data_IF_177711588423
#
_entry.id   IF_177711588423
#
_cell.length_a   1.000
_cell.length_b   1.000
_cell.length_c   1.000
_cell.angle_alpha   90.00
_cell.angle_beta   90.00
_cell.angle_gamma   90.00
#
_symmetry.space_group_name_H-M   'P 1'
#
loop_
_entity.id
_entity.type
_entity.pdbx_description
1 polymer ?
#
# COMPACT_ATOMS: atom_id res chain seq x y z
N UNK A 1 -33.68 3.59 -43.66
CA UNK A 1 -33.76 2.71 -41.83
C UNK A 1 -32.39 2.49 -41.88
N UNK A 2 -31.66 1.64 -42.70
CA UNK A 2 -30.21 0.97 -42.10
C UNK A 2 -29.24 2.00 -41.63
N UNK A 3 -29.35 3.52 -42.11
CA UNK A 3 -28.15 4.44 -41.88
C UNK A 3 -28.48 4.64 -40.41
N UNK A 4 -29.74 5.02 -39.54
CA UNK A 4 -29.92 4.66 -38.27
C UNK A 4 -29.52 3.54 -37.38
N UNK A 5 -29.23 2.51 -37.94
CA UNK A 5 -28.74 1.65 -36.87
C UNK A 5 -27.12 1.65 -37.19
N UNK A 6 -26.33 2.43 -37.53
CA UNK A 6 -25.40 2.54 -37.52
C UNK A 6 -24.63 3.61 -37.00
N UNK A 7 -25.77 4.92 -37.23
CA UNK A 7 -25.54 6.41 -35.74
C UNK A 7 -25.64 5.47 -34.40
N UNK A 8 -26.50 4.58 -34.25
CA UNK A 8 -26.49 4.17 -33.07
C UNK A 8 -25.78 3.45 -32.47
N UNK A 9 -24.90 2.89 -33.72
CA UNK A 9 -23.32 1.51 -32.97
C UNK A 9 -22.63 2.61 -32.57
N UNK A 10 -22.19 3.55 -33.36
CA UNK A 10 -20.99 4.88 -33.47
C UNK A 10 -21.16 5.38 -31.87
N UNK A 11 -22.90 5.65 -31.88
CA UNK A 11 -22.51 6.66 -30.18
C UNK A 11 -22.51 6.04 -28.88
N UNK A 12 -22.56 4.42 -29.11
CA UNK A 12 -22.40 3.41 -27.85
C UNK A 12 -20.68 3.18 -28.07
N UNK A 13 -19.82 3.56 -28.67
CA UNK A 13 -18.81 3.18 -28.62
C UNK A 13 -18.40 4.74 -28.32
N UNK A 14 -18.93 5.96 -28.04
CA UNK A 14 -18.28 7.01 -27.15
C UNK A 14 -18.24 7.08 -26.10
N UNK A 15 -19.15 5.74 -24.95
CA UNK A 15 -18.95 6.07 -23.91
C UNK A 15 -18.02 5.01 -23.19
N UNK A 16 -16.87 4.26 -23.81
CA UNK A 16 -15.92 3.81 -23.52
C UNK A 16 -14.79 4.71 -22.10
N UNK A 17 -15.60 4.44 -21.02
CA UNK A 17 -14.37 5.71 -19.98
C UNK A 17 -12.98 5.40 -20.36
N UNK A 18 -12.49 6.35 -20.86
CA UNK A 18 -10.85 5.96 -21.01
C UNK A 18 -10.08 5.83 -19.75
N UNK A 19 -8.95 4.42 -19.88
CA UNK A 19 -8.69 4.28 -18.50
C UNK A 19 -7.37 5.77 -18.79
N UNK A 20 -8.03 6.41 -16.68
CA UNK A 20 -7.14 7.19 -16.57
C UNK A 20 -5.68 7.12 -16.26
N UNK A 21 -4.35 6.87 -16.98
CA UNK A 21 -3.17 6.28 -16.84
C UNK A 21 -2.83 7.68 -16.33
N UNK A 22 -2.52 7.61 -14.80
CA UNK A 22 -2.12 9.18 -14.18
C UNK A 22 -0.46 9.31 -14.94
N UNK A 23 -0.48 10.52 -15.04
CA UNK A 23 0.40 11.61 -15.87
C UNK A 23 1.53 11.92 -14.99
N UNK A 24 2.22 10.90 -14.74
CA UNK A 24 3.98 11.41 -13.73
C UNK A 24 4.33 10.16 -13.81
N UNK A 25 5.84 10.45 -14.10
CA UNK A 25 7.03 9.95 -14.26
C UNK A 25 7.44 8.93 -13.38
N UNK A 26 6.60 8.57 -11.88
CA UNK A 26 6.62 7.51 -11.55
C UNK A 26 6.47 6.58 -12.01
N UNK A 27 5.07 6.24 -12.87
CA UNK A 27 4.96 4.97 -13.51
C UNK A 27 5.68 4.51 -14.83
N UNK A 28 6.86 5.34 -15.26
CA UNK A 28 7.91 4.79 -16.25
C UNK A 28 8.48 3.67 -15.96
N UNK A 29 8.76 2.91 -16.88
CA UNK A 29 9.47 1.44 -16.78
C UNK A 29 10.83 1.68 -15.78
N UNK A 30 11.44 2.27 -15.57
CA UNK A 30 12.97 2.72 -15.07
C UNK A 30 12.12 2.45 -13.72
N UNK A 31 11.29 3.15 -13.52
CA UNK A 31 11.16 2.90 -11.62
C UNK A 31 10.30 1.30 -11.35
N UNK A 32 10.20 0.51 -12.54
CA UNK A 32 9.16 -0.79 -12.25
C UNK A 32 10.27 -1.73 -11.31
N UNK A 33 9.75 -2.11 -10.33
CA UNK A 33 10.28 -3.14 -9.80
C UNK A 33 9.93 -4.37 -10.13
N UNK A 34 10.77 -5.03 -10.79
CA UNK A 34 10.12 -6.86 -10.90
C UNK A 34 10.17 -7.39 -9.91
N UNK A 35 8.37 -8.69 -9.88
CA UNK A 35 8.25 -9.02 -8.63
C UNK A 35 8.24 -10.76 -8.98
N UNK A 36 8.67 -11.22 -8.37
CA UNK A 36 8.35 -12.74 -8.04
C UNK A 36 7.77 -13.49 -6.93
N UNK A 37 6.74 -13.92 -6.93
CA UNK A 37 6.05 -14.98 -6.24
C UNK A 37 6.43 -16.45 -6.04
N UNK A 38 7.32 -16.68 -4.84
CA UNK A 38 7.50 -17.84 -4.92
C UNK A 38 6.11 -18.34 -3.59
N UNK A 39 5.56 -19.47 -4.24
CA UNK A 39 3.81 -20.53 -3.84
C UNK A 39 3.87 -21.64 -3.95
N UNK A 40 5.11 -22.36 -3.66
CA UNK A 40 4.95 -23.99 -3.86
C UNK A 40 4.32 -24.43 -2.68
N UNK A 41 3.44 -25.67 -3.46
CA UNK A 41 2.70 -26.37 -2.44
C UNK A 41 2.88 -26.69 -1.02
N UNK A 42 4.22 -26.91 -0.94
CA UNK A 42 4.75 -27.08 0.43
C UNK A 42 5.29 -26.05 1.07
N UNK A 43 6.09 -24.88 0.40
CA UNK A 43 6.58 -23.85 1.10
C UNK A 43 5.74 -22.71 1.66
N UNK A 44 6.11 -21.88 2.23
CA UNK A 44 5.09 -20.44 2.53
C UNK A 44 5.50 -19.80 1.89
N UNK A 45 4.13 -18.99 0.89
CA UNK A 45 4.36 -17.66 0.09
C UNK A 45 5.75 -17.47 0.64
N UNK A 46 6.23 -16.37 -0.23
CA UNK A 46 7.50 -15.50 -0.32
C UNK A 46 7.38 -14.41 -1.27
N UNK A 47 7.42 -12.78 -1.39
CA UNK A 47 7.78 -11.98 -2.58
C UNK A 47 9.30 -11.16 -2.76
N UNK A 48 9.52 -11.72 -3.55
CA UNK A 48 11.17 -11.25 -4.18
C UNK A 48 10.61 -9.60 -4.89
N UNK A 49 10.82 -8.25 -4.44
CA UNK A 49 10.35 -7.22 -4.96
C UNK A 49 11.31 -6.31 -5.32
N UNK A 50 12.00 -5.66 -6.58
CA UNK A 50 12.65 -4.63 -6.23
C UNK A 50 14.33 -5.75 -5.43
N UNK A 51 14.84 -5.01 -5.24
CA UNK A 51 16.44 -5.52 -4.34
C UNK A 51 16.06 -6.46 -2.95
N UNK A 52 14.56 -6.33 -2.84
CA UNK A 52 13.84 -7.01 -1.18
C UNK A 52 13.23 -8.54 -1.73
N UNK A 53 13.07 -8.73 -0.66
CA UNK A 53 12.29 -10.38 -0.24
C UNK A 53 11.91 -9.75 1.12
N UNK A 54 10.51 -10.86 0.95
CA UNK A 54 9.81 -11.08 2.48
C UNK A 54 10.33 -12.73 2.77
N UNK A 55 10.27 -13.00 4.03
CA UNK A 55 10.05 -14.36 4.60
C UNK A 55 8.17 -14.80 4.46
N UNK A 56 8.51 -15.88 4.94
CA UNK A 56 7.44 -16.51 4.87
C UNK A 56 6.28 -15.66 6.37
N UNK A 57 5.00 -15.54 5.92
CA UNK A 57 4.36 -14.91 7.07
C UNK A 57 3.86 -15.78 7.75
N UNK A 58 4.31 -15.63 9.37
CA UNK A 58 3.55 -16.18 10.20
C UNK A 58 2.58 -15.38 10.67
N UNK A 59 1.19 -16.39 11.51
CA UNK A 59 0.47 -15.99 11.78
C UNK A 59 0.21 -15.45 13.60
N UNK A 60 -0.19 -14.46 13.72
CA UNK A 60 -0.26 -13.62 15.28
C UNK A 60 0.64 -13.02 15.51
N UNK A 61 0.75 -12.11 16.60
CA UNK A 61 1.28 -10.92 17.07
C UNK A 61 2.90 -11.27 17.51
N UNK A 62 3.98 -10.49 17.13
CA UNK A 62 5.19 -10.19 17.29
C UNK A 62 5.09 -9.21 18.94
N UNK A 63 5.20 -9.64 20.09
CA UNK A 63 5.08 -8.90 20.94
C UNK A 63 6.61 -7.52 21.12
N UNK A 64 7.59 -8.14 20.51
CA UNK A 64 9.13 -7.29 20.31
C UNK A 64 8.90 -6.36 19.53
N UNK A 65 7.78 -6.31 18.35
CA UNK A 65 7.53 -5.48 17.21
C UNK A 65 6.56 -4.76 18.02
N UNK A 66 5.53 -5.00 18.30
CA UNK A 66 4.38 -4.22 18.80
C UNK A 66 4.49 -3.43 19.77
N UNK A 67 5.01 -4.13 21.10
CA UNK A 67 4.45 -3.71 22.72
C UNK A 67 3.04 -4.49 22.65
N UNK A 68 1.93 -3.22 23.12
CA UNK A 68 0.84 -4.16 23.60
C UNK A 68 0.10 -3.13 22.69
N UNK A 69 -1.05 -3.94 21.49
CA UNK A 69 -1.80 -3.50 21.15
C UNK A 69 -3.33 -4.62 21.85
N UNK A 70 -3.99 -3.18 22.16
CA UNK A 70 -5.89 -4.00 21.85
C UNK A 70 -6.38 -4.60 20.91
N UNK A 71 -6.91 -5.67 20.91
CA UNK A 71 -7.71 -6.49 19.62
C UNK A 71 -7.22 -6.23 18.67
N UNK A 72 -6.09 -6.88 18.06
CA UNK A 72 -5.93 -7.22 16.95
C UNK A 72 -6.56 -8.02 16.36
N UNK A 73 -6.85 -8.14 15.27
CA UNK A 73 -7.96 -9.24 14.31
C UNK A 73 -6.57 -9.34 13.31
N UNK A 74 -6.75 -10.46 12.58
CA UNK A 74 -5.97 -11.29 10.96
C UNK A 74 -4.17 -10.40 11.30
N UNK A 75 -4.23 -10.54 12.66
CA UNK A 75 -2.51 -10.65 12.34
C UNK A 75 -1.22 -11.42 11.97
N UNK A 76 -0.35 -10.79 11.61
CA UNK A 76 0.72 -11.78 11.12
C UNK A 76 2.27 -11.01 11.31
N UNK A 77 2.82 -11.59 11.17
CA UNK A 77 4.33 -11.12 11.12
C UNK A 77 5.49 -11.82 10.17
N UNK A 78 6.79 -10.80 9.48
CA UNK A 78 7.30 -11.73 8.41
C UNK A 78 8.40 -10.61 8.11
N UNK A 79 9.78 -10.85 8.07
CA UNK A 79 10.67 -9.91 7.77
C UNK A 79 11.08 -9.45 5.85
N UNK A 80 11.18 -8.20 5.99
CA UNK A 80 11.87 -7.49 4.63
C UNK A 80 13.69 -7.90 4.64
N UNK A 81 13.93 -8.47 3.82
CA UNK A 81 15.69 -8.15 3.34
C UNK A 81 15.80 -7.73 2.06
N UNK A 82 16.69 -7.10 2.94
CA UNK A 82 17.45 -5.94 0.93
C UNK A 82 18.66 -5.37 1.40
N UNK A 83 19.51 -4.58 0.20
CA UNK A 83 20.49 -4.03 0.37
C UNK A 83 21.27 -3.72 1.97
N UNK A 84 21.45 -5.38 2.50
CA UNK A 84 22.14 -5.27 3.66
C UNK A 84 21.45 -4.61 5.21
N UNK A 85 19.89 -4.59 4.80
CA UNK A 85 18.97 -4.69 5.81
C UNK A 85 17.90 -5.91 5.91
N UNK A 86 17.66 -5.98 7.32
CA UNK A 86 16.35 -6.98 7.83
C UNK A 86 15.41 -6.30 8.75
N UNK A 87 14.19 -5.96 8.10
CA UNK A 87 13.67 -5.27 9.32
C UNK A 87 12.37 -6.25 9.31
N UNK A 88 11.78 -6.55 10.54
CA UNK A 88 10.82 -7.08 11.07
C UNK A 88 9.76 -6.18 11.27
N UNK A 89 8.82 -6.86 10.86
CA UNK A 89 7.20 -6.39 10.19
C UNK A 89 6.15 -6.74 11.11
N UNK A 90 4.88 -6.27 11.73
CA UNK A 90 4.14 -6.85 11.88
C UNK A 90 3.01 -6.00 11.16
N UNK A 91 2.01 -6.73 10.50
CA UNK A 91 0.76 -6.62 10.09
C UNK A 91 -0.27 -7.11 10.47
N UNK A 92 -1.61 -6.55 10.80
CA UNK A 92 -2.77 -6.46 11.41
C UNK A 92 -3.99 -5.64 11.14
N UNK A 93 -4.85 -5.70 11.82
CA UNK A 93 -6.63 -4.71 11.46
C UNK A 93 -6.95 -4.51 12.94
N UNK A 94 -7.17 -2.95 12.85
CA UNK A 94 -7.36 -2.66 14.33
C UNK A 94 -8.40 -2.11 14.38
N UNK A 95 -9.11 -1.54 15.34
CA UNK A 95 -10.36 -0.46 15.27
C UNK A 95 -9.73 0.75 15.71
N UNK A 96 -10.66 1.91 14.80
CA UNK A 96 -10.36 3.59 14.88
C UNK A 96 -10.19 3.52 16.49
N UNK A 97 -11.13 2.99 17.03
CA UNK A 97 -10.83 3.53 18.60
C UNK A 97 -9.40 3.81 19.51
N UNK A 98 -8.94 2.46 18.82
CA UNK A 98 -7.83 2.02 19.55
C UNK A 98 -6.65 3.50 19.51
N UNK A 99 -7.00 4.72 18.42
CA UNK A 99 -6.01 5.37 17.88
C UNK A 99 -6.61 6.83 18.70
N UNK A 100 -7.88 6.72 19.09
CA UNK A 100 -8.67 8.50 19.90
C UNK A 100 -8.12 8.87 20.42
N UNK A 101 -6.59 8.90 21.08
CA UNK A 101 -5.79 9.42 21.77
C UNK A 101 -4.61 9.52 21.35
N UNK A 102 -4.61 9.35 19.97
CA UNK A 102 -3.53 9.88 18.98
C UNK A 102 -3.80 10.89 18.29
N UNK A 103 -2.60 11.63 17.70
CA UNK A 103 -2.69 12.48 16.63
C UNK A 103 -3.21 12.14 15.52
N UNK A 104 -4.43 12.31 14.55
CA UNK A 104 -4.56 11.62 13.20
C UNK A 104 -4.82 12.43 12.25
N UNK A 105 -4.39 12.59 10.62
CA UNK A 105 -4.96 13.35 9.89
C UNK A 105 -6.46 13.12 10.21
N UNK A 106 -6.62 14.59 9.51
CA UNK A 106 -8.55 14.59 9.75
C UNK A 106 -9.53 13.63 8.78
N UNK A 107 -9.06 12.82 8.05
CA UNK A 107 -9.34 11.62 6.85
C UNK A 107 -9.22 10.41 7.27
N UNK A 108 -8.33 10.48 8.72
CA UNK A 108 -8.27 9.15 9.51
C UNK A 108 -9.32 9.56 10.67
N UNK A 109 -9.57 10.48 11.41
CA UNK A 109 -9.95 10.99 12.33
C UNK A 109 -11.40 11.10 12.28
N UNK A 110 -11.64 11.20 11.22
CA UNK A 110 -13.56 11.40 11.26
C UNK A 110 -14.00 10.42 10.57
N UNK A 111 -13.04 8.95 10.63
CA UNK A 111 -14.12 7.79 10.70
C UNK A 111 -14.24 7.47 11.82
N UNK A 112 -15.72 6.74 11.43
CA UNK A 112 -16.44 5.73 12.85
C UNK A 112 -15.21 4.92 13.70
N UNK A 113 -15.91 5.19 14.90
CA UNK A 113 -14.77 3.99 16.32
C UNK A 113 -14.53 3.01 15.95
N UNK A 114 -16.17 2.29 15.01
CA UNK A 114 -15.99 1.06 14.35
C UNK A 114 -15.00 0.27 13.41
N UNK A 115 -14.87 1.43 12.61
CA UNK A 115 -13.94 1.48 11.31
C UNK A 115 -12.61 0.86 11.35
N UNK A 116 -12.64 -0.20 10.85
CA UNK A 116 -11.45 -0.81 10.57
C UNK A 116 -9.87 -0.55 10.05
N UNK A 117 -9.21 -0.38 10.65
CA UNK A 117 -7.66 -0.28 9.70
C UNK A 117 -6.79 -1.21 9.58
N UNK A 118 -6.37 -1.29 8.27
CA UNK A 118 -4.98 -2.10 8.44
C UNK A 118 -4.03 -1.13 8.57
N UNK A 119 -2.75 -1.98 9.80
CA UNK A 119 -2.39 -1.71 10.79
C UNK A 119 -0.74 -2.16 10.50
N UNK A 120 0.67 -1.25 9.99
CA UNK A 120 1.06 -2.12 9.99
C UNK A 120 2.99 -1.30 10.72
N UNK A 121 3.77 -1.83 11.26
CA UNK A 121 4.66 -1.45 12.15
C UNK A 121 5.90 -2.09 11.94
N UNK A 122 7.14 -1.70 11.89
CA UNK A 122 8.30 -2.08 11.29
C UNK A 122 9.19 -0.75 12.05
N UNK A 123 10.63 -1.44 12.23
CA UNK A 123 11.85 -0.35 12.16
C UNK A 123 12.49 -0.57 12.06
N UNK A 124 13.35 0.64 11.64
CA UNK A 124 14.75 0.78 10.98
C UNK A 124 15.67 0.06 11.52
N UNK A 125 16.31 -0.73 11.11
CA UNK A 125 17.48 -1.27 11.29
C UNK A 125 18.75 -1.31 11.59
N UNK A 126 19.16 -0.12 11.53
CA UNK A 126 20.75 0.62 10.78
C UNK A 126 20.63 2.29 11.78
N UNK A 127 19.88 2.94 11.77
CA UNK A 127 19.86 4.04 12.36
C UNK A 127 19.77 4.36 13.80
N UNK A 128 20.36 4.78 14.47
CA UNK A 128 19.90 5.03 15.79
C UNK A 128 19.55 6.97 16.09
N UNK A 129 18.21 6.45 16.80
CA UNK A 129 17.48 5.78 17.39
C UNK A 129 16.83 5.17 16.70
N UNK A 130 16.28 3.79 16.23
CA UNK A 130 15.69 3.34 16.16
C UNK A 130 14.52 3.59 15.69
N UNK A 131 13.87 4.60 14.41
CA UNK A 131 12.38 5.02 14.54
C UNK A 131 11.85 4.33 14.14
N UNK A 132 10.35 4.03 14.92
CA UNK A 132 9.04 2.74 14.66
C UNK A 132 8.21 3.73 13.50
N UNK A 133 8.15 2.95 12.78
CA UNK A 133 7.11 3.24 11.52
C UNK A 133 5.93 2.75 11.42
N UNK A 134 5.06 3.64 11.24
CA UNK A 134 3.07 2.87 11.56
C UNK A 134 2.80 3.55 10.07
N UNK A 135 2.15 2.24 9.69
CA UNK A 135 1.44 2.28 8.16
C UNK A 135 -0.10 2.41 8.89
N UNK A 136 -0.60 3.51 8.70
CA UNK A 136 -2.14 3.36 9.28
C UNK A 136 -2.91 3.37 7.80
N UNK A 137 -4.37 2.68 7.54
CA UNK A 137 -4.64 2.77 6.14
C UNK A 137 -5.95 2.66 6.46
N UNK A 138 -7.35 3.25 6.22
CA UNK A 138 -8.57 3.19 6.25
C UNK A 138 -8.91 2.38 4.69
N UNK A 139 -9.89 1.70 4.61
CA UNK A 139 -10.45 0.86 3.72
C UNK A 139 -11.13 2.53 2.79
N UNK A 140 -11.28 2.09 1.14
CA UNK A 140 -11.51 3.17 0.64
C UNK A 140 -12.48 2.90 -0.01
N UNK A 141 -13.83 3.40 0.11
CA UNK A 141 -15.01 3.34 -1.01
C UNK A 141 -14.62 3.57 -2.41
N UNK A 142 -15.94 2.72 -3.19
CA UNK A 142 -15.50 3.22 -4.44
C UNK A 142 -15.35 4.71 -5.16
N UNK A 143 -15.82 5.56 -4.68
CA UNK A 143 -15.98 7.06 -4.97
C UNK A 143 -14.64 7.57 -4.39
N UNK A 144 -13.91 6.99 -3.53
CA UNK A 144 -12.72 7.81 -2.68
C UNK A 144 -11.47 7.06 -3.96
N UNK A 145 -11.41 5.83 -4.41
CA UNK A 145 -10.73 5.40 -5.24
C UNK A 145 -10.99 6.41 -6.95
N UNK A 146 -11.72 6.68 -6.96
CA UNK A 146 -12.33 7.42 -8.40
C UNK A 146 -11.56 8.70 -8.35
N UNK A 147 -11.38 9.34 -6.89
CA UNK A 147 -11.32 10.35 -7.07
C UNK A 147 -9.51 10.70 -5.89
N UNK A 148 -8.84 10.06 -6.23
CA UNK A 148 -7.44 9.68 -5.36
C UNK A 148 -7.26 10.14 -4.13
N UNK A 149 -8.67 10.12 -3.36
CA UNK A 149 -8.19 10.34 -1.86
C UNK A 149 -7.23 9.87 -1.06
N UNK A 150 -7.15 10.43 -0.40
CA UNK A 150 -5.91 10.00 0.97
C UNK A 150 -6.85 8.85 1.54
N UNK A 151 -5.97 7.41 1.66
CA UNK A 151 -6.49 6.73 2.34
C UNK A 151 -5.74 5.94 3.30
N UNK A 152 -4.07 6.27 3.83
CA UNK A 152 -3.89 6.71 5.03
C UNK A 152 -2.32 7.07 5.05
N UNK A 153 -1.56 6.86 6.24
CA UNK A 153 -0.57 7.66 6.10
C UNK A 153 0.22 6.66 6.81
N UNK A 154 1.67 6.69 6.16
CA UNK A 154 2.96 5.90 6.75
C UNK A 154 3.73 6.97 7.67
N UNK A 155 3.71 7.08 8.95
CA UNK A 155 4.30 7.80 9.80
C UNK A 155 5.70 7.27 10.86
N UNK A 156 6.33 8.12 11.43
CA UNK A 156 7.19 8.30 12.85
C UNK A 156 6.53 9.80 13.57
N UNK A 157 7.00 10.16 15.12
CA UNK A 157 7.26 10.89 15.27
C UNK A 157 7.41 11.89 15.00
N UNK A 158 8.53 12.37 13.84
CA UNK A 158 8.77 13.53 13.34
C UNK A 158 8.61 13.19 11.93
N UNK A 159 8.80 12.18 10.93
CA UNK A 159 7.98 12.53 9.55
C UNK A 159 6.82 11.92 9.05
N UNK A 160 6.02 11.93 8.10
CA UNK A 160 5.14 11.39 7.40
C UNK A 160 4.84 11.11 5.75
N UNK A 161 4.47 10.24 5.87
CA UNK A 161 4.53 10.04 3.95
C UNK A 161 2.95 9.68 4.11
N UNK A 162 2.09 10.22 2.83
CA UNK A 162 0.70 10.48 2.56
C UNK A 162 0.89 9.20 2.05
N UNK A 163 -0.31 8.64 2.03
CA UNK A 163 -0.90 7.46 0.97
C UNK A 163 -2.22 7.94 1.05
N UNK A 164 -2.61 7.68 -0.78
CA UNK A 164 -3.43 7.52 -0.86
C UNK A 164 -4.15 6.48 -2.11
N UNK A 165 -5.48 6.04 -2.32
CA UNK A 165 -5.46 4.54 -3.05
C UNK A 165 -6.77 4.98 -4.44
N UNK A 166 -6.32 4.50 -5.20
CA UNK A 166 -6.55 5.22 -6.54
C UNK A 166 -7.22 3.27 -7.40
N UNK A 167 -8.15 3.35 -8.54
CA UNK A 167 -7.87 2.44 -9.52
C UNK A 167 -7.49 2.60 -11.00
N UNK A 168 -6.65 3.64 -11.14
CA UNK A 168 -6.61 4.29 -12.36
C UNK A 168 -6.16 2.42 -13.07
N UNK A 169 -5.61 1.74 -12.85
CA UNK A 169 -5.24 0.43 -13.68
C UNK A 169 -5.65 -0.88 -13.24
N UNK A 170 -7.24 -0.33 -13.18
CA UNK A 170 -8.74 -1.05 -12.81
C UNK A 170 -10.20 -0.64 -13.96
N UNK A 171 -11.05 -1.53 -13.38
CA UNK A 171 -11.83 -0.54 -13.84
C UNK A 171 -12.42 0.21 -13.19
N UNK A 172 -13.20 2.04 -13.40
CA UNK A 172 -13.90 2.35 -12.79
C UNK A 172 -15.00 1.97 -11.92
N UNK A 173 -14.90 2.33 -10.93
CA UNK A 173 -16.26 1.55 -9.73
C UNK A 173 -15.50 0.46 -8.66
N UNK A 174 -14.22 0.40 -9.35
CA UNK A 174 -13.75 -1.13 -8.91
C UNK A 174 -12.71 -1.41 -7.58
N UNK A 175 -13.00 -2.48 -7.30
CA UNK A 175 -12.01 -2.80 -5.87
C UNK A 175 -10.93 -3.64 -7.07
N UNK A 176 -10.52 -3.96 -7.93
CA UNK A 176 -9.77 -4.54 -8.85
C UNK A 176 -8.83 -3.41 -9.18
N UNK A 177 -7.53 -3.95 -8.82
CA UNK A 177 -6.02 -3.36 -9.28
C UNK A 177 -6.06 -1.73 -8.68
N UNK A 178 -6.37 -1.91 -6.73
CA UNK A 178 -6.19 -1.00 -5.99
C UNK A 178 -4.96 -0.20 -6.25
N UNK A 179 -4.37 0.82 -6.44
CA UNK A 179 -3.09 1.05 -6.34
C UNK A 179 -2.91 2.14 -5.14
N UNK A 180 -2.33 1.93 -4.52
CA UNK A 180 -1.46 2.65 -3.15
C UNK A 180 -0.54 3.27 -3.63
N UNK A 181 -0.17 4.66 -3.54
CA UNK A 181 0.22 5.88 -3.63
C UNK A 181 0.90 6.39 -3.01
N UNK A 182 2.30 6.36 -2.30
CA UNK A 182 2.88 7.25 -1.55
C UNK A 182 3.47 8.30 -1.97
N UNK A 183 3.42 8.83 -1.35
CA UNK A 183 3.54 10.54 -1.11
C UNK A 183 4.39 11.54 0.18
N UNK A 184 5.53 12.23 -0.29
CA UNK A 184 6.55 12.68 0.53
C UNK A 184 6.50 13.86 0.18
N UNK A 185 5.97 14.90 0.72
CA UNK A 185 5.26 16.18 0.47
C UNK A 185 4.75 16.49 -0.84
N UNK A 186 5.39 16.92 -2.01
CA UNK A 186 4.08 17.72 -3.08
C UNK A 186 4.65 16.34 -4.28
N UNK A 187 5.70 14.78 -4.19
CA UNK A 187 6.17 13.99 -5.08
C UNK A 187 5.92 12.94 -4.35
N UNK A 188 4.73 12.18 -6.05
CA UNK A 188 4.38 10.93 -5.35
C UNK A 188 6.09 9.95 -5.94
N UNK A 189 6.46 9.10 -4.61
CA UNK A 189 7.73 8.40 -4.71
C UNK A 189 7.84 6.94 -4.55
N UNK A 190 6.55 6.64 -4.51
CA UNK A 190 5.93 5.09 -4.64
C UNK A 190 4.83 4.76 -5.09
N UNK A 191 4.32 3.40 -6.00
CA UNK A 191 2.90 2.93 -5.99
C UNK A 191 3.04 1.80 -6.22
N UNK A 192 1.79 0.91 -5.83
CA UNK A 192 2.16 -0.33 -5.25
C UNK A 192 0.37 -0.97 -6.04
N UNK A 193 0.19 -1.96 -6.49
CA UNK A 193 -0.94 -2.51 -6.58
C UNK A 193 -0.43 -3.90 -5.94
N UNK A 194 -1.03 -4.32 -5.07
CA UNK A 194 -0.60 -5.89 -4.46
C UNK A 194 -1.91 -6.95 -5.00
N UNK A 195 -2.63 -6.94 -5.56
CA UNK A 195 -3.70 -8.12 -6.26
C UNK A 195 -3.31 -8.73 -6.62
N UNK A 196 -3.82 -9.69 -7.28
CA UNK A 196 -3.02 -11.09 -7.97
C UNK A 196 -2.34 -11.00 -9.03
N UNK A 197 -1.68 -9.92 -9.97
CA UNK A 197 -0.87 -9.66 -10.60
C UNK A 197 -0.46 -8.06 -9.92
N UNK A 198 1.25 -8.69 -8.97
CA UNK A 198 1.02 -7.31 -8.17
C UNK A 198 1.97 -6.11 -9.15
N UNK A 199 2.16 -5.03 -9.04
CA UNK A 199 3.16 -4.00 -9.92
C UNK A 199 3.57 -3.34 -8.95
N UNK A 200 4.92 -2.62 -8.60
CA UNK A 200 5.45 -1.87 -8.38
C UNK A 200 6.36 -0.72 -8.88
N UNK A 201 5.94 0.67 -8.25
CA UNK A 201 6.85 1.31 -8.73
C UNK A 201 7.41 2.11 -7.63
N UNK A 202 8.79 2.57 -8.06
CA UNK A 202 9.48 3.38 -6.69
C UNK A 202 10.59 4.32 -7.71
N UNK A 203 10.59 5.30 -7.52
CA UNK A 203 11.90 6.65 -7.87
C UNK A 203 13.11 5.62 -7.27
N UNK A 204 13.88 5.51 -8.53
CA UNK A 204 15.23 5.40 -8.18
C UNK A 204 16.20 6.35 -7.70
N UNK A 205 15.26 7.81 -7.29
CA UNK A 205 16.27 9.09 -6.82
C UNK A 205 15.76 8.61 -5.13
N UNK A 206 15.39 7.83 -4.89
CA UNK A 206 14.99 7.74 -3.12
C UNK A 206 16.70 7.15 -2.50
N UNK A 207 17.09 7.96 -1.45
CA UNK A 207 17.86 7.50 -0.41
C UNK A 207 17.45 6.34 0.01
N UNK A 208 18.71 5.36 0.27
CA UNK A 208 18.85 4.34 0.99
C UNK A 208 17.78 4.05 2.13
N UNK A 209 17.27 4.96 3.28
CA UNK A 209 16.94 4.83 4.38
C UNK A 209 15.52 5.01 3.61
N UNK A 210 15.21 5.85 2.65
CA UNK A 210 13.89 5.79 2.15
C UNK A 210 13.24 4.85 1.88
N UNK A 211 14.46 4.58 0.54
CA UNK A 211 13.87 2.65 0.19
C UNK A 211 13.61 2.05 1.09
N UNK A 212 14.09 1.37 2.37
CA UNK A 212 14.03 0.71 2.96
C UNK A 212 12.33 0.76 4.13
N UNK A 213 11.94 1.82 3.85
CA UNK A 213 11.19 2.22 5.05
C UNK A 213 9.74 1.80 3.76
N UNK A 214 9.93 2.15 2.62
CA UNK A 214 8.92 2.32 1.72
C UNK A 214 8.94 0.64 0.97
N UNK A 215 9.77 -0.13 1.05
CA UNK A 215 10.08 -1.78 1.29
C UNK A 215 8.93 -2.15 1.87
N UNK A 216 9.43 -2.03 3.43
CA UNK A 216 8.68 -2.91 4.65
C UNK A 216 7.30 -2.20 4.23
N UNK A 217 6.62 -1.19 3.58
CA UNK A 217 5.36 -0.50 3.63
C UNK A 217 4.74 -1.67 2.43
N UNK A 218 5.47 -1.75 1.20
CA UNK A 218 5.15 -2.51 0.30
C UNK A 218 4.95 -4.14 0.70
N UNK A 219 5.50 -4.54 1.55
CA UNK A 219 5.60 -5.84 2.06
C UNK A 219 4.24 -6.32 2.36
N UNK A 220 3.96 -4.70 3.30
CA UNK A 220 2.61 -5.17 4.24
C UNK A 220 1.53 -5.64 3.50
N UNK A 221 1.51 -4.88 2.08
CA UNK A 221 0.10 -5.21 0.97
C UNK A 221 0.47 -6.07 0.81
N UNK A 222 1.52 -6.29 0.03
CA UNK A 222 1.92 -7.53 -0.91
C UNK A 222 1.15 -8.65 -0.03
N UNK A 223 1.38 -9.20 1.17
CA UNK A 223 1.40 -10.39 2.23
C UNK A 223 -0.10 -9.82 2.69
N UNK A 224 -0.67 -9.32 2.22
CA UNK A 224 -2.23 -8.50 3.37
C UNK A 224 -3.26 -9.81 2.88
#
# INVERSE_FOLDING_TARGET
>A
MRYLFAAWLLLITATASAQRTPNDDLYDSVNLWHITIDDGWFTAKTITYGPYNTSSRKNGVDERITGNITAPKNAFNFTVSGKGTRIAVQAMEITHIAFLNRDLPDYLDRESDKATFWYALFSDTKNAPLKRWELILKASAYMDLNEDKPAGILRTEGESIRVSANNHFGKVNSYENICYVFRKGKKNIAAVIPGKVPRIWVRNDLDEYTSNVIAAAIGTLLLR
#
